data_IF_480771877046
#
_entry.id   IF_480771877046
#
_cell.length_a   1.000
_cell.length_b   1.000
_cell.length_c   1.000
_cell.angle_alpha   90.00
_cell.angle_beta   90.00
_cell.angle_gamma   90.00
#
_symmetry.space_group_name_H-M   'P 1'
#
loop_
_entity.id
_entity.type
_entity.pdbx_description
1 polymer ?
#
# COMPACT_ATOMS: atom_id res chain seq x y z
N UNK A 1 3.01 -24.31 2.93
CA UNK A 1 4.42 -23.69 3.69
C UNK A 1 3.68 -22.39 4.57
N UNK A 2 3.86 -22.96 5.73
CA UNK A 2 3.50 -21.56 7.07
C UNK A 2 4.25 -20.68 7.01
N UNK A 3 4.48 -19.27 6.58
CA UNK A 3 5.03 -18.49 7.49
C UNK A 3 3.88 -17.30 8.71
N UNK A 4 5.18 -17.49 9.28
CA UNK A 4 4.63 -16.90 10.51
C UNK A 4 5.08 -15.88 10.97
N UNK A 5 4.38 -14.75 11.03
CA UNK A 5 5.02 -13.07 11.28
C UNK A 5 5.73 -12.62 10.56
N UNK A 6 6.13 -12.82 9.23
CA UNK A 6 7.90 -12.90 8.75
C UNK A 6 8.33 -11.48 9.35
N UNK A 7 7.49 -10.25 9.92
CA UNK A 7 8.04 -9.05 10.08
C UNK A 7 8.86 -9.68 11.34
N UNK A 8 10.01 -8.58 11.35
CA UNK A 8 10.62 -8.66 12.75
C UNK A 8 10.89 -7.06 13.26
N UNK A 9 11.67 -6.56 13.88
CA UNK A 9 11.93 -5.14 14.44
C UNK A 9 12.34 -4.25 13.34
N UNK A 10 12.29 -4.30 11.98
CA UNK A 10 12.89 -3.32 10.85
C UNK A 10 11.96 -2.27 10.79
N UNK A 11 12.32 -1.14 10.49
CA UNK A 11 12.25 0.17 10.29
C UNK A 11 11.30 -0.44 8.77
N UNK A 12 10.17 0.63 8.42
CA UNK A 12 8.71 0.67 7.86
C UNK A 12 9.04 -0.09 6.33
N UNK A 13 10.31 1.02 5.83
CA UNK A 13 11.04 0.93 4.30
C UNK A 13 11.34 -0.86 4.23
N UNK A 14 12.27 -1.49 5.03
CA UNK A 14 12.73 -2.67 4.96
C UNK A 14 11.33 -3.76 4.97
N UNK A 15 10.21 -3.55 5.85
CA UNK A 15 9.46 -3.98 5.87
C UNK A 15 8.27 -4.15 4.31
N UNK A 16 8.75 -2.82 4.13
CA UNK A 16 7.29 -2.84 2.56
C UNK A 16 7.93 -3.56 1.82
N UNK A 17 9.40 -3.53 1.72
CA UNK A 17 10.90 -4.19 0.79
C UNK A 17 10.28 -5.79 0.85
N UNK A 18 9.90 -6.45 1.84
CA UNK A 18 10.26 -7.67 2.44
C UNK A 18 8.44 -7.97 1.79
N UNK A 19 7.58 -7.35 2.16
CA UNK A 19 6.02 -7.94 1.78
C UNK A 19 6.64 -7.97 -0.06
N UNK A 20 6.34 -6.60 -0.40
CA UNK A 20 6.77 -6.63 -1.81
C UNK A 20 7.27 -7.85 -2.38
N UNK A 21 8.91 -8.43 -2.18
CA UNK A 21 9.54 -9.52 -2.42
C UNK A 21 8.87 -10.63 -2.38
N UNK A 22 8.20 -10.94 -0.85
CA UNK A 22 7.59 -12.41 -0.86
C UNK A 22 6.29 -12.66 -1.37
N UNK A 23 5.54 -11.16 -1.77
CA UNK A 23 4.79 -11.56 -2.79
C UNK A 23 5.20 -12.07 -4.30
N UNK A 24 6.36 -11.31 -4.37
CA UNK A 24 6.59 -11.51 -6.08
C UNK A 24 7.37 -13.40 -6.08
N UNK A 25 7.86 -13.92 -4.52
CA UNK A 25 8.19 -15.37 -4.88
C UNK A 25 6.82 -16.26 -4.81
N UNK A 26 5.90 -15.70 -3.90
CA UNK A 26 4.74 -16.48 -3.74
C UNK A 26 4.33 -16.46 -5.82
N UNK A 27 4.18 -15.22 -5.82
CA UNK A 27 3.34 -15.37 -7.85
C UNK A 27 4.76 -16.40 -8.54
N UNK A 28 5.96 -16.47 -8.40
CA UNK A 28 6.40 -17.66 -9.01
C UNK A 28 6.37 -19.09 -8.53
N UNK A 29 5.74 -19.46 -7.50
CA UNK A 29 6.16 -20.83 -6.93
C UNK A 29 5.04 -21.32 -7.85
N UNK A 30 4.90 -22.89 -8.20
CA UNK A 30 4.13 -23.58 -8.49
C UNK A 30 2.64 -23.49 -7.64
N UNK A 31 1.75 -23.88 -8.42
CA UNK A 31 0.24 -23.50 -8.28
C UNK A 31 0.26 -24.71 -6.75
N UNK A 32 0.42 -25.74 -6.81
CA UNK A 32 0.68 -27.16 -6.13
C UNK A 32 0.86 -26.43 -4.47
N UNK A 33 1.56 -25.08 -4.26
CA UNK A 33 2.53 -24.93 -3.29
C UNK A 33 1.11 -24.08 -2.89
N UNK A 34 0.52 -24.39 -1.87
CA UNK A 34 0.01 -23.31 -1.26
C UNK A 34 0.41 -22.90 0.33
N UNK A 35 0.08 -21.23 0.21
CA UNK A 35 1.15 -20.83 1.12
C UNK A 35 0.03 -19.85 2.30
N UNK A 36 0.02 -20.19 3.70
CA UNK A 36 -0.76 -19.38 4.72
C UNK A 36 0.36 -18.52 5.60
N UNK A 37 0.01 -17.46 5.40
CA UNK A 37 0.76 -16.20 6.23
C UNK A 37 0.01 -15.57 7.24
N UNK A 38 0.67 -15.52 8.10
CA UNK A 38 0.38 -14.38 9.52
C UNK A 38 0.73 -13.75 9.62
N UNK A 39 0.47 -11.98 10.45
CA UNK A 39 1.30 -11.07 10.36
C UNK A 39 0.54 -10.02 11.53
N UNK A 40 1.21 -9.90 12.78
CA UNK A 40 0.62 -8.57 13.50
C UNK A 40 0.40 -7.31 12.50
N UNK A 41 1.73 -7.12 11.88
CA UNK A 41 1.56 -5.83 10.96
C UNK A 41 0.40 -5.66 9.82
N UNK A 42 -0.17 -4.54 10.30
CA UNK A 42 -1.40 -3.68 9.08
C UNK A 42 -0.70 -3.35 7.87
N UNK A 43 0.51 -2.97 7.88
CA UNK A 43 1.09 -2.56 6.46
C UNK A 43 1.85 -3.68 5.75
N UNK A 44 2.27 -4.51 6.22
CA UNK A 44 2.75 -6.07 5.79
C UNK A 44 1.36 -6.78 5.29
N UNK A 45 0.45 -6.87 6.14
CA UNK A 45 -0.69 -7.37 5.40
C UNK A 45 -1.53 -6.93 4.41
N UNK A 46 -1.42 -5.06 4.35
CA UNK A 46 -1.84 -4.70 3.32
C UNK A 46 -0.95 -4.51 1.67
N UNK A 47 0.00 -4.60 1.86
CA UNK A 47 1.40 -4.56 0.78
C UNK A 47 0.85 -6.08 -0.12
N UNK A 48 0.93 -7.11 1.25
CA UNK A 48 0.45 -8.52 0.28
C UNK A 48 -0.81 -8.66 0.06
N UNK A 49 -2.21 -8.14 1.00
CA UNK A 49 -3.12 -8.61 -0.21
C UNK A 49 -2.96 -7.48 -1.00
N UNK A 50 -2.73 -6.70 -1.85
CA UNK A 50 -2.52 -5.50 -2.82
C UNK A 50 -1.71 -6.42 -3.72
N UNK A 51 -0.56 -6.36 -3.30
CA UNK A 51 0.08 -7.54 -4.46
C UNK A 51 -0.56 -8.77 -5.10
N UNK A 52 -0.91 -9.41 -3.82
CA UNK A 52 -1.56 -10.79 -4.33
C UNK A 52 -3.13 -10.71 -4.69
N UNK A 53 -3.36 -9.52 -5.28
CA UNK A 53 -4.76 -9.29 -5.95
C UNK A 53 -5.96 -9.39 -5.49
N UNK A 54 -6.29 -9.42 -3.74
CA UNK A 54 -7.23 -9.43 -3.16
C UNK A 54 -8.16 -10.55 -3.26
N UNK A 55 -6.91 -12.07 -2.43
CA UNK A 55 -7.20 -13.28 -2.15
C UNK A 55 -8.26 -12.83 -0.84
N UNK A 56 -8.97 -13.86 -0.59
CA UNK A 56 -9.41 -13.85 1.12
C UNK A 56 -8.61 -13.63 1.80
N UNK A 57 -9.09 -12.52 2.68
CA UNK A 57 -8.13 -12.34 4.31
C UNK A 57 -8.99 -12.61 5.08
N UNK A 58 -8.20 -12.36 6.32
CA UNK A 58 -8.75 -13.23 8.02
C UNK A 58 -8.24 -11.82 8.61
N UNK A 59 -9.10 -11.17 9.76
CA UNK A 59 -8.68 -10.48 10.86
C UNK A 59 -9.02 -11.65 11.98
N UNK A 60 -7.57 -12.11 12.72
CA UNK A 60 -8.07 -12.40 13.89
C UNK A 60 -8.08 -11.82 15.62
N UNK A 61 -9.24 -11.60 15.77
CA UNK A 61 -9.94 -11.07 16.41
C UNK A 61 -10.08 -11.26 18.28
N UNK A 62 -9.33 -10.81 19.49
CA UNK A 62 -10.04 -11.11 20.53
C UNK A 62 -10.93 -11.18 21.07
N UNK A 63 -11.87 -11.83 21.73
CA UNK A 63 -13.22 -11.63 22.33
C UNK A 63 -13.37 -10.90 23.78
N UNK A 64 -13.94 -10.18 24.37
CA UNK A 64 -13.94 -9.87 25.90
C UNK A 64 -14.13 -11.09 26.78
N UNK A 65 -14.99 -12.09 26.17
CA UNK A 65 -15.26 -13.69 26.68
C UNK A 65 -13.61 -14.39 26.89
N UNK A 66 -12.67 -13.79 26.28
CA UNK A 66 -11.68 -14.92 26.16
C UNK A 66 -11.40 -15.94 24.46
N UNK A 67 -12.63 -16.28 23.86
CA UNK A 67 -12.96 -16.57 22.95
C UNK A 67 -11.76 -15.68 21.55
N UNK A 68 -11.98 -16.24 20.31
CA UNK A 68 -11.32 -15.77 19.43
C UNK A 68 -12.34 -15.66 18.27
N UNK A 69 -12.56 -15.26 17.25
CA UNK A 69 -13.14 -14.91 16.01
C UNK A 69 -11.76 -14.56 14.69
N UNK A 70 -12.48 -15.46 13.54
CA UNK A 70 -11.48 -14.97 12.21
C UNK A 70 -12.16 -14.62 11.45
N UNK A 71 -12.63 -13.12 11.24
CA UNK A 71 -13.05 -12.51 10.12
C UNK A 71 -13.15 -12.86 8.87
N UNK A 72 -13.58 -13.22 8.35
CA UNK A 72 -13.10 -12.75 6.62
C UNK A 72 -13.57 -11.09 6.49
N UNK A 73 -11.95 -10.88 5.89
CA UNK A 73 -12.19 -9.15 5.70
C UNK A 73 -12.26 -9.89 3.60
N UNK A 74 -13.12 -9.32 3.40
CA UNK A 74 -13.36 -9.13 1.93
C UNK A 74 -12.39 -7.91 1.71
N UNK A 75 -11.46 -7.54 0.61
CA UNK A 75 -11.15 -6.45 0.39
C UNK A 75 -11.11 -5.14 0.44
N UNK A 76 -12.11 -4.88 0.78
CA UNK A 76 -12.80 -3.40 1.34
C UNK A 76 -11.89 -3.20 2.55
N UNK A 77 -10.87 -2.72 2.43
CA UNK A 77 -10.03 -2.17 3.76
C UNK A 77 -10.32 -1.18 4.08
N UNK A 78 -11.63 -0.05 3.73
CA UNK A 78 -12.06 1.10 4.28
C UNK A 78 -12.55 0.73 5.52
N UNK A 79 -12.70 -0.75 5.85
CA UNK A 79 -12.86 -0.45 7.41
C UNK A 79 -12.32 -1.05 8.43
N UNK A 80 -11.29 -1.71 7.74
CA UNK A 80 -10.18 -2.37 8.74
C UNK A 80 -8.86 -1.08 8.95
N UNK A 81 -8.69 -0.77 9.74
CA UNK A 81 -7.66 0.25 10.32
C UNK A 81 -7.29 1.74 9.27
N UNK A 82 -6.74 2.60 9.93
CA UNK A 82 -6.87 3.68 9.71
C UNK A 82 -5.40 3.91 8.93
N UNK A 83 -5.34 2.81 7.83
CA UNK A 83 -4.81 2.73 7.13
C UNK A 83 -4.14 4.09 5.63
N UNK A 84 -4.88 4.44 5.44
CA UNK A 84 -4.93 5.48 4.75
C UNK A 84 -4.54 6.46 5.28
N UNK A 85 -4.33 6.99 6.75
CA UNK A 85 -4.40 8.19 7.29
C UNK A 85 -2.39 7.52 7.56
N UNK A 86 -2.34 6.30 7.75
CA UNK A 86 -0.88 5.68 8.03
C UNK A 86 -0.05 6.17 6.96
N UNK A 87 -0.52 5.66 5.75
CA UNK A 87 0.31 6.05 4.17
C UNK A 87 0.65 6.94 4.41
N UNK A 88 -0.64 8.28 4.27
CA UNK A 88 -0.80 9.65 4.43
C UNK A 88 0.56 9.75 5.15
N UNK A 89 0.78 9.34 6.31
CA UNK A 89 1.88 10.00 7.05
C UNK A 89 3.39 9.41 6.68
N UNK A 90 3.14 8.46 6.02
CA UNK A 90 4.65 7.77 5.39
C UNK A 90 5.03 8.71 4.36
N UNK A 91 4.40 8.58 3.87
CA UNK A 91 4.64 9.93 2.41
C UNK A 91 4.95 11.38 3.03
N UNK A 92 4.46 11.78 3.78
CA UNK A 92 4.63 13.03 3.90
C UNK A 92 5.96 13.04 4.63
N UNK A 93 5.88 12.43 5.61
CA UNK A 93 7.71 11.92 6.11
C UNK A 93 8.57 11.70 4.77
N UNK A 94 8.30 11.04 3.89
CA UNK A 94 9.42 10.65 2.94
C UNK A 94 9.34 11.97 2.14
N UNK A 95 8.82 12.79 1.66
CA UNK A 95 8.63 14.39 1.22
C UNK A 95 9.22 15.33 1.89
N UNK A 96 9.15 15.32 3.86
CA UNK A 96 9.54 15.87 4.39
C UNK A 96 11.18 15.92 4.77
N UNK A 97 11.60 15.02 4.18
CA UNK A 97 12.86 14.62 4.76
C UNK A 97 13.40 14.53 3.44
N UNK A 98 12.94 14.70 2.27
CA UNK A 98 13.63 14.40 1.19
C UNK A 98 14.03 12.71 0.59
N UNK A 99 13.72 12.01 1.25
CA UNK A 99 13.89 10.36 1.19
C UNK A 99 12.89 9.85 0.17
N UNK A 100 12.78 10.10 -1.09
CA UNK A 100 11.32 9.25 -1.53
C UNK A 100 12.27 7.86 -2.84
N UNK A 101 11.95 7.00 -2.26
CA UNK A 101 12.11 5.96 -2.96
C UNK A 101 11.16 5.15 -3.44
N UNK A 102 11.78 3.78 -4.40
CA UNK A 102 10.53 3.20 -5.38
C UNK A 102 9.33 2.93 -4.03
N UNK A 103 9.57 2.14 -3.23
CA UNK A 103 8.39 1.66 -2.72
C UNK A 103 7.11 3.17 -2.64
N UNK A 104 7.27 4.17 -2.14
CA UNK A 104 6.66 4.95 -1.87
C UNK A 104 5.74 5.50 -3.38
N UNK A 105 5.83 5.02 -4.27
CA UNK A 105 4.76 5.31 -5.33
C UNK A 105 4.19 3.98 -5.41
N UNK A 106 4.38 3.25 -4.72
CA UNK A 106 3.39 1.83 -4.74
C UNK A 106 2.40 2.41 -3.24
N UNK A 107 3.15 2.91 -1.78
CA UNK A 107 2.05 3.69 -0.81
C UNK A 107 1.46 4.65 -1.38
N UNK A 108 1.77 5.44 -2.11
CA UNK A 108 1.34 6.49 -3.16
C UNK A 108 0.05 5.72 -3.81
N UNK A 109 0.25 5.10 -5.00
CA UNK A 109 -1.05 4.04 -5.51
C UNK A 109 -2.23 3.43 -4.84
N UNK A 110 -1.25 3.32 -3.53
CA UNK A 110 -2.37 2.47 -2.80
C UNK A 110 -3.43 3.47 -1.88
N UNK A 111 -2.73 4.84 -1.85
CA UNK A 111 -3.73 5.87 -1.10
C UNK A 111 -4.67 6.04 -2.36
N UNK A 112 -4.33 6.60 -3.49
CA UNK A 112 -5.33 6.82 -4.31
C UNK A 112 -6.26 5.53 -4.78
N UNK A 113 -6.06 4.51 -4.38
CA UNK A 113 -6.94 3.34 -4.69
C UNK A 113 -8.24 3.45 -3.72
N UNK A 114 -7.47 3.73 -2.55
CA UNK A 114 -8.15 3.47 -1.29
C UNK A 114 -9.53 4.90 -1.33
N UNK A 115 -8.84 5.95 -1.61
CA UNK A 115 -9.50 7.28 -1.77
C UNK A 115 -10.77 7.37 -2.96
N UNK A 116 -10.46 6.11 -3.67
CA UNK A 116 -11.12 6.11 -5.72
C UNK A 116 -12.27 5.22 -4.85
N UNK A 117 -12.07 4.15 -3.58
CA UNK A 117 -12.89 3.31 -3.54
C UNK A 117 -13.47 3.85 -2.12
N UNK A 118 -13.58 4.12 -1.53
CA UNK A 118 -14.13 5.35 -0.78
C UNK A 118 -14.98 6.42 -1.46
N UNK A 119 -15.20 6.88 -2.29
CA UNK A 119 -15.39 8.67 -2.85
C UNK A 119 -16.23 7.54 -4.03
N UNK A 120 -16.24 5.68 -4.55
CA UNK A 120 -16.84 5.55 -5.53
C UNK A 120 -16.75 5.21 -6.73
N UNK A 121 -15.25 6.16 -7.07
CA UNK A 121 -14.67 5.86 -8.48
C UNK A 121 -14.88 4.47 -9.14
N UNK A 122 -14.67 4.29 -10.23
CA UNK A 122 -14.43 2.74 -10.92
C UNK A 122 -13.15 2.22 -10.86
N UNK A 123 -12.20 3.39 -11.15
CA UNK A 123 -10.50 3.34 -11.03
C UNK A 123 -10.04 4.34 -10.52
N UNK A 124 -9.10 4.11 -9.78
CA UNK A 124 -8.09 5.48 -8.90
C UNK A 124 -7.64 5.93 -9.83
N UNK A 125 -7.36 6.14 -11.18
CA UNK A 125 -6.79 6.86 -12.26
C UNK A 125 -7.72 8.00 -12.24
N UNK A 126 -8.66 8.31 -11.78
CA UNK A 126 -10.03 8.65 -12.33
C UNK A 126 -9.70 10.21 -11.37
N UNK A 127 -9.05 10.08 -9.89
CA UNK A 127 -8.84 10.88 -9.01
C UNK A 127 -7.34 12.07 -9.17
N UNK A 128 -6.79 11.35 -10.46
CA UNK A 128 -5.53 12.11 -11.03
C UNK A 128 -5.98 13.67 -11.77
N UNK A 129 -4.55 14.15 -11.67
CA UNK A 129 -4.91 15.89 -11.66
C UNK A 129 -5.11 15.73 -13.48
N UNK A 130 -5.00 16.71 -13.96
CA UNK A 130 -4.79 16.87 -15.92
C UNK A 130 -3.63 15.99 -16.06
N UNK A 131 -3.58 15.76 -16.98
CA UNK A 131 -2.48 14.14 -17.72
C UNK A 131 -2.71 13.15 -17.08
N UNK A 132 -3.70 12.83 -16.79
CA UNK A 132 -3.96 11.33 -16.02
C UNK A 132 -3.58 10.40 -16.80
N UNK A 133 -3.29 10.26 -17.81
CA UNK A 133 -2.28 8.92 -18.54
C UNK A 133 -0.68 9.03 -18.19
N UNK A 134 -0.56 10.27 -18.21
CA UNK A 134 1.18 10.54 -18.08
C UNK A 134 1.64 10.04 -16.51
N UNK A 135 0.98 10.58 -15.40
CA UNK A 135 0.82 10.36 -14.24
C UNK A 135 0.43 8.45 -13.51
N UNK A 136 -0.20 7.97 -14.24
CA UNK A 136 -1.16 7.28 -14.30
C UNK A 136 0.09 5.78 -14.80
N UNK A 137 1.06 6.24 -15.80
CA UNK A 137 1.70 5.55 -16.24
C UNK A 137 3.19 5.34 -15.85
N UNK A 138 3.20 6.66 -15.15
CA UNK A 138 4.60 6.97 -14.15
C UNK A 138 4.53 6.13 -13.18
N UNK A 139 3.31 6.20 -12.50
CA UNK A 139 3.01 5.53 -11.32
C UNK A 139 2.70 3.83 -11.83
N UNK A 140 2.32 3.33 -12.74
CA UNK A 140 2.33 2.52 -12.71
C UNK A 140 3.48 1.65 -12.99
N UNK A 141 4.81 1.98 -13.90
CA UNK A 141 6.12 1.93 -14.19
C UNK A 141 6.59 1.65 -12.84
N UNK A 142 6.56 2.38 -12.07
CA UNK A 142 7.06 1.89 -10.37
C UNK A 142 6.54 0.88 -9.66
N UNK A 143 5.10 1.13 -9.71
CA UNK A 143 4.69 0.12 -8.79
C UNK A 143 4.34 -1.69 -9.56
N UNK A 144 4.58 -1.64 -11.21
CA UNK A 144 4.50 -2.57 -11.65
C UNK A 144 5.31 -3.83 -11.91
N UNK A 145 5.17 -4.88 -11.13
CA UNK A 145 6.35 -6.16 -11.31
C UNK A 145 6.01 -6.53 -12.25
N UNK A 146 6.10 -6.44 -13.50
CA UNK A 146 5.49 -6.69 -14.86
C UNK A 146 7.03 -7.03 -15.60
N UNK A 147 7.44 -8.45 -15.21
CA UNK A 147 8.00 -9.40 -16.43
C UNK A 147 9.56 -8.95 -16.97
N UNK A 148 10.49 -7.79 -16.38
CA UNK A 148 11.44 -7.34 -17.00
C UNK A 148 12.51 -7.82 -16.28
N UNK A 149 13.22 -9.15 -15.86
CA UNK A 149 14.17 -8.69 -15.15
C UNK A 149 14.10 -8.20 -14.05
N UNK A 150 14.36 -8.50 -12.47
CA UNK A 150 14.63 -7.26 -11.25
C UNK A 150 16.19 -6.44 -11.30
N UNK A 151 16.67 -7.10 -12.37
CA UNK A 151 18.40 -5.79 -12.75
C UNK A 151 17.46 -4.72 -13.18
N UNK A 152 16.19 -4.46 -14.01
CA UNK A 152 16.44 -3.45 -14.83
C UNK A 152 15.21 -2.14 -14.57
N UNK A 153 14.61 -2.08 -13.31
CA UNK A 153 14.06 -0.55 -13.20
C UNK A 153 14.71 0.01 -12.13
N UNK A 154 15.63 1.05 -12.65
CA UNK A 154 16.51 2.11 -12.04
C UNK A 154 15.37 2.94 -10.83
N UNK A 155 16.12 3.00 -9.79
CA UNK A 155 15.83 3.92 -8.55
C UNK A 155 15.30 5.08 -9.58
N UNK A 156 14.05 5.69 -9.15
CA UNK A 156 13.50 7.15 -9.60
C UNK A 156 15.02 8.41 -9.97
N UNK A 157 14.40 8.93 -11.01
CA UNK A 157 15.02 9.96 -11.10
C UNK A 157 15.13 11.15 -9.71
N UNK A 158 15.66 12.73 -9.74
CA UNK A 158 15.33 13.46 -9.16
C UNK A 158 13.85 14.06 -9.46
N UNK A 159 14.05 14.03 -10.72
CA UNK A 159 12.15 14.51 -11.21
C UNK A 159 11.68 13.67 -11.42
N UNK A 160 11.62 12.08 -11.00
CA UNK A 160 10.27 11.30 -10.79
C UNK A 160 10.08 11.07 -9.67
N UNK A 161 11.34 11.45 -8.56
CA UNK A 161 10.76 11.22 -7.66
C UNK A 161 9.66 12.86 -7.26
N UNK A 162 9.91 14.08 -7.78
CA UNK A 162 9.05 15.16 -7.10
C UNK A 162 7.44 14.56 -7.96
N UNK A 163 6.78 13.59 -8.25
CA UNK A 163 5.76 12.89 -9.06
C UNK A 163 5.14 12.66 -7.40
N UNK A 164 5.74 12.36 -6.43
CA UNK A 164 5.34 11.62 -5.07
C UNK A 164 4.71 12.68 -4.50
N UNK A 165 5.39 14.18 -4.24
CA UNK A 165 5.18 15.08 -3.39
C UNK A 165 3.97 15.49 -4.14
N UNK A 166 3.96 16.17 -5.56
CA UNK A 166 3.05 16.70 -6.32
C UNK A 166 1.44 15.98 -6.38
N UNK A 167 1.56 14.62 -6.43
CA UNK A 167 0.56 13.41 -6.62
C UNK A 167 -0.05 13.34 -4.99
N UNK A 168 0.53 13.88 -4.25
CA UNK A 168 -0.22 13.64 -2.77
C UNK A 168 -0.75 14.90 -2.04
N UNK A 169 -0.02 15.84 -2.34
CA UNK A 169 -0.74 17.25 -2.59
C UNK A 169 -1.90 16.99 -3.20
N UNK A 170 -2.22 17.08 -4.27
CA UNK A 170 -3.69 17.18 -5.34
C UNK A 170 -4.24 15.81 -4.34
N UNK A 171 -3.73 15.00 -3.95
CA UNK A 171 -4.56 14.12 -3.66
C UNK A 171 -5.53 14.82 -2.57
N UNK A 172 -4.81 15.61 -1.13
CA UNK A 172 -5.44 16.09 -0.10
C UNK A 172 -6.06 16.98 -0.05
N UNK A 173 -5.76 18.24 -1.19
CA UNK A 173 -5.84 19.14 -1.80
C UNK A 173 -7.64 19.13 -2.13
N UNK A 174 -7.79 18.18 -3.02
CA UNK A 174 -8.71 18.01 -3.68
C UNK A 174 -9.84 17.04 -2.94
N UNK A 175 -9.07 16.38 -2.10
CA UNK A 175 -10.26 14.58 -1.91
C UNK A 175 -10.50 14.83 -0.31
N UNK A 176 -11.28 15.73 0.46
CA UNK A 176 -11.04 15.60 1.90
C UNK A 176 -10.54 14.84 2.89
N UNK A 177 -9.11 14.86 2.87
CA UNK A 177 -8.25 14.91 3.55
C UNK A 177 -8.38 16.28 3.99
N UNK A 178 -9.26 16.63 4.93
CA UNK A 178 -8.87 18.08 6.07
C UNK A 178 -7.74 17.54 6.82
N UNK A 179 -6.89 18.57 7.41
CA UNK A 179 -6.54 18.37 8.18
C UNK A 179 -6.67 18.35 9.35
N UNK A 180 -6.66 17.16 10.42
CA UNK A 180 -7.64 17.27 11.90
C UNK A 180 -6.08 18.30 12.52
N UNK A 181 -6.72 19.62 12.53
CA UNK A 181 -6.46 20.52 13.21
C UNK A 181 -7.21 20.02 14.57
N UNK A 182 -5.83 20.94 16.03
CA UNK A 182 -5.86 20.27 16.95
C UNK A 182 -7.73 20.10 17.62
N UNK A 183 -8.29 18.88 17.77
CA UNK A 183 -9.60 19.74 18.51
C UNK A 183 -9.54 19.76 20.02
N UNK A 184 -9.40 21.09 19.89
CA UNK A 184 -10.03 21.83 21.22
C UNK A 184 -10.91 22.25 21.28
N UNK A 185 -11.97 21.56 22.09
CA UNK A 185 -12.99 22.15 23.30
C UNK A 185 -13.82 20.80 23.91
#
# INVERSE_FOLDING_TARGET
MFIDDPVTSLDENHLIQLAVDLAALIKRAPEALKFVITTHSPVFYNVMHNELGNKSCYLLGRLDDGNFELVEKSGDSNLSFSYHLHLKGLLERAVADGRIERFHFTLLRNLYEKTASFLGYPRWAELLPDDKQAYMNRVIQFTSHSTVSNDAIAEPSLEEKQIVPFLLEHLIENYSYRQQGPQNA
#
